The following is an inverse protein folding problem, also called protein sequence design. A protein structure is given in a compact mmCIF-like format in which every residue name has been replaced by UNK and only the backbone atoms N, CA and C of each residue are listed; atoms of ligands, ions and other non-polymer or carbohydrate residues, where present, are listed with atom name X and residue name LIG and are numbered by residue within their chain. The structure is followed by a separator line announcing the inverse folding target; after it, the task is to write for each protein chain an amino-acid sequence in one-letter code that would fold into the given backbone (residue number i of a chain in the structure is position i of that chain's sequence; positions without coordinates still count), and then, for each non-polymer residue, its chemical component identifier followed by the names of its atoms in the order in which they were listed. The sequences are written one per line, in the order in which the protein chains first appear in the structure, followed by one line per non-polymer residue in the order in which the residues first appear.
data_IF_058776277157
#
_entry.id   IF_058776277157
#
_cell.length_a   1.000
_cell.length_b   1.000
_cell.length_c   1.000
_cell.angle_alpha   90.00
_cell.angle_beta   90.00
_cell.angle_gamma   90.00
#
_symmetry.space_group_name_H-M   'P 1'
#
loop_
_entity.id
_entity.type
_entity.pdbx_description
1 polymer ?
#
# COMPACT_ATOMS: atom_id res chain seq x y z
N UNK A 1 -24.84 -75.61 -104.14
CA UNK A 1 -25.07 -73.46 -104.24
C UNK A 1 -26.02 -73.32 -103.86
N UNK A 2 -25.72 -72.57 -102.45
CA UNK A 2 -26.86 -71.89 -102.34
C UNK A 2 -27.89 -70.94 -103.46
N UNK A 3 -28.95 -70.65 -103.28
CA UNK A 3 -29.39 -69.56 -104.15
C UNK A 3 -29.10 -68.09 -104.11
N UNK A 4 -28.82 -67.13 -104.41
CA UNK A 4 -28.85 -65.47 -104.09
C UNK A 4 -29.69 -65.31 -103.11
N UNK A 5 -30.83 -66.15 -103.44
CA UNK A 5 -31.93 -65.87 -102.12
C UNK A 5 -31.81 -66.19 -101.19
N UNK A 6 -31.39 -67.59 -101.40
CA UNK A 6 -30.86 -67.79 -99.60
C UNK A 6 -29.98 -67.45 -99.02
N UNK A 7 -28.89 -66.87 -99.45
CA UNK A 7 -27.78 -65.58 -99.31
C UNK A 7 -28.85 -64.39 -97.93
N UNK A 8 -29.68 -63.94 -99.15
CA UNK A 8 -30.37 -62.54 -99.31
C UNK A 8 -31.08 -62.74 -98.01
N UNK A 9 -31.89 -63.56 -97.47
CA UNK A 9 -33.00 -64.07 -96.30
C UNK A 9 -31.89 -64.11 -95.36
N UNK A 10 -30.45 -65.01 -95.21
CA UNK A 10 -30.18 -65.38 -94.32
C UNK A 10 -29.56 -64.12 -94.02
N UNK A 11 -29.08 -62.91 -94.61
CA UNK A 11 -28.27 -61.54 -94.49
C UNK A 11 -29.93 -60.86 -93.77
N UNK A 12 -30.59 -60.97 -94.48
CA UNK A 12 -31.67 -59.93 -93.61
C UNK A 12 -32.44 -60.50 -92.27
N UNK A 13 -32.44 -62.32 -92.06
CA UNK A 13 -32.79 -62.92 -90.63
C UNK A 13 -31.27 -62.48 -89.66
N UNK A 14 -30.30 -61.78 -90.53
CA UNK A 14 -29.13 -61.45 -88.86
C UNK A 14 -29.27 -60.41 -88.62
N UNK A 15 -29.78 -59.31 -89.68
CA UNK A 15 -29.80 -58.03 -89.23
C UNK A 15 -31.34 -58.36 -88.00
N UNK A 16 -32.26 -58.63 -89.30
CA UNK A 16 -33.29 -58.94 -87.68
C UNK A 16 -32.93 -59.09 -86.25
N UNK A 17 -32.25 -60.05 -86.40
CA UNK A 17 -31.42 -60.72 -84.99
C UNK A 17 -30.58 -59.68 -84.16
N UNK A 18 -30.18 -58.65 -84.99
CA UNK A 18 -29.45 -57.60 -84.13
C UNK A 18 -30.31 -56.47 -84.14
N UNK A 19 -31.29 -56.25 -84.56
CA UNK A 19 -32.04 -55.59 -84.28
C UNK A 19 -32.88 -55.82 -82.94
N UNK A 20 -33.37 -56.92 -82.71
CA UNK A 20 -34.05 -57.30 -81.76
C UNK A 20 -33.39 -57.12 -80.21
N UNK A 21 -31.72 -58.02 -80.74
CA UNK A 21 -31.03 -57.98 -79.61
C UNK A 21 -30.83 -56.44 -79.20
N UNK A 22 -30.29 -55.46 -79.71
CA UNK A 22 -30.07 -53.89 -79.73
C UNK A 22 -31.82 -53.42 -79.06
N UNK A 23 -32.49 -53.67 -79.17
CA UNK A 23 -34.44 -52.96 -78.54
C UNK A 23 -34.25 -53.89 -77.14
N UNK A 24 -34.21 -55.00 -77.04
CA UNK A 24 -33.90 -56.07 -75.93
C UNK A 24 -33.03 -55.57 -74.88
N UNK A 25 -31.69 -54.77 -75.29
CA UNK A 25 -30.79 -53.82 -74.53
C UNK A 25 -31.26 -52.37 -74.04
N UNK A 26 -31.58 -52.03 -74.87
CA UNK A 26 -32.37 -50.62 -74.83
C UNK A 26 -33.71 -51.08 -73.43
N UNK A 27 -34.69 -51.84 -73.87
CA UNK A 27 -35.68 -51.86 -73.00
C UNK A 27 -34.98 -52.21 -71.33
N UNK A 28 -33.69 -52.72 -71.54
CA UNK A 28 -33.51 -53.32 -70.40
C UNK A 28 -32.81 -52.22 -69.48
N UNK A 29 -32.39 -51.41 -70.34
CA UNK A 29 -31.34 -50.03 -69.97
C UNK A 29 -32.76 -48.97 -69.30
N UNK A 30 -33.67 -48.88 -70.00
CA UNK A 30 -35.32 -48.32 -69.89
C UNK A 30 -35.73 -48.97 -68.02
N UNK A 31 -35.80 -49.84 -68.21
CA UNK A 31 -36.39 -50.61 -67.57
C UNK A 31 -35.74 -50.42 -65.72
N UNK A 32 -34.52 -50.19 -65.99
CA UNK A 32 -33.16 -50.37 -65.25
C UNK A 32 -33.54 -48.44 -64.30
N UNK A 33 -33.07 -47.67 -65.64
CA UNK A 33 -33.46 -45.96 -65.25
C UNK A 33 -35.10 -45.99 -65.11
N UNK A 34 -35.89 -46.56 -65.20
CA UNK A 34 -37.46 -45.69 -64.55
C UNK A 34 -37.48 -46.45 -63.51
N UNK A 35 -36.56 -47.98 -62.56
CA UNK A 35 -36.95 -48.08 -61.24
C UNK A 35 -35.69 -47.52 -60.98
N UNK A 36 -34.61 -46.78 -61.02
CA UNK A 36 -34.36 -45.81 -60.01
C UNK A 36 -34.71 -44.46 -60.03
N UNK A 37 -35.11 -43.95 -60.85
CA UNK A 37 -35.78 -42.94 -60.76
C UNK A 37 -37.22 -42.92 -59.87
N UNK A 38 -37.43 -44.27 -60.24
CA UNK A 38 -38.82 -44.48 -59.04
C UNK A 38 -38.33 -44.59 -57.52
N UNK A 39 -37.23 -45.15 -57.58
CA UNK A 39 -36.81 -45.58 -56.09
C UNK A 39 -36.55 -44.13 -55.07
N UNK A 40 -35.85 -43.21 -56.32
CA UNK A 40 -35.22 -41.90 -55.79
C UNK A 40 -36.62 -40.45 -55.60
N UNK A 41 -37.66 -40.93 -56.27
CA UNK A 41 -38.81 -40.39 -56.04
C UNK A 41 -39.66 -40.88 -55.10
N UNK A 42 -39.87 -41.93 -54.91
CA UNK A 42 -40.38 -42.47 -53.13
C UNK A 42 -39.32 -42.34 -52.05
N UNK A 43 -38.17 -42.25 -52.12
CA UNK A 43 -37.15 -42.70 -51.05
C UNK A 43 -36.64 -40.64 -50.75
N UNK A 44 -36.78 -39.87 -51.77
CA UNK A 44 -36.34 -38.23 -51.63
C UNK A 44 -37.41 -37.51 -51.31
N UNK A 45 -37.19 -36.99 -49.78
CA UNK A 45 -38.00 -35.75 -49.34
C UNK A 45 -38.23 -34.82 -50.41
N UNK A 46 -39.23 -34.11 -50.78
CA UNK A 46 -39.42 -32.96 -51.48
C UNK A 46 -39.05 -31.44 -50.74
N UNK A 47 -38.66 -30.78 -51.04
CA UNK A 47 -38.29 -29.38 -50.73
C UNK A 47 -39.39 -29.02 -49.75
N UNK A 48 -40.57 -29.36 -50.19
CA UNK A 48 -41.49 -28.96 -49.20
C UNK A 48 -42.07 -29.71 -47.63
N UNK A 49 -41.58 -31.11 -48.48
CA UNK A 49 -41.42 -32.07 -46.75
C UNK A 49 -40.32 -32.26 -46.29
N UNK A 50 -39.62 -31.73 -46.44
CA UNK A 50 -38.04 -31.05 -45.76
C UNK A 50 -38.59 -29.87 -44.75
N UNK A 51 -38.90 -29.01 -45.53
CA UNK A 51 -39.55 -27.87 -44.68
C UNK A 51 -40.68 -28.36 -43.95
N UNK A 52 -41.59 -29.22 -43.84
CA UNK A 52 -42.64 -29.42 -43.25
C UNK A 52 -41.94 -30.17 -41.92
N UNK A 53 -41.04 -31.24 -42.24
CA UNK A 53 -40.39 -31.96 -41.07
C UNK A 53 -39.88 -30.38 -40.39
N UNK A 54 -38.58 -29.70 -40.88
CA UNK A 54 -38.03 -28.89 -40.17
C UNK A 54 -38.99 -28.32 -38.84
N UNK A 55 -39.71 -27.51 -39.47
CA UNK A 55 -41.27 -26.95 -38.90
C UNK A 55 -41.83 -27.89 -37.69
N UNK A 56 -41.52 -28.91 -37.72
CA UNK A 56 -42.60 -29.86 -36.62
C UNK A 56 -40.92 -30.06 -36.07
N UNK A 57 -39.59 -29.94 -36.31
CA UNK A 57 -38.63 -30.35 -34.99
C UNK A 57 -38.08 -28.91 -34.36
N UNK A 58 -38.74 -27.99 -34.47
CA UNK A 58 -38.07 -27.10 -34.13
C UNK A 58 -39.00 -25.85 -34.64
N UNK A 59 -40.57 -25.35 -33.73
CA UNK A 59 -41.29 -24.34 -33.92
C UNK A 59 -40.14 -23.20 -33.42
N UNK A 60 -41.12 -21.89 -34.41
CA UNK A 60 -40.43 -20.86 -33.90
C UNK A 60 -41.11 -20.55 -32.72
N UNK A 61 -41.90 -21.27 -31.95
CA UNK A 61 -42.67 -20.68 -30.39
C UNK A 61 -42.14 -22.00 -29.44
N UNK A 62 -41.61 -22.98 -30.29
CA UNK A 62 -40.36 -23.87 -29.64
C UNK A 62 -38.63 -23.66 -29.06
N UNK A 63 -38.56 -22.30 -29.96
CA UNK A 63 -37.10 -21.27 -29.62
C UNK A 63 -37.62 -20.37 -28.59
N UNK A 64 -38.85 -19.65 -28.82
CA UNK A 64 -39.06 -18.85 -27.75
C UNK A 64 -39.30 -19.38 -26.24
N UNK A 65 -39.26 -20.46 -25.68
CA UNK A 65 -39.31 -21.07 -24.53
C UNK A 65 -37.97 -21.63 -24.03
N UNK A 66 -37.26 -20.84 -24.44
CA UNK A 66 -35.70 -21.53 -24.30
C UNK A 66 -35.17 -20.77 -23.23
N UNK A 67 -35.88 -19.13 -23.11
CA UNK A 67 -35.96 -18.02 -22.57
C UNK A 67 -36.49 -16.60 -22.55
N UNK A 68 -37.47 -16.32 -22.79
CA UNK A 68 -37.72 -15.05 -23.14
C UNK A 68 -37.10 -13.75 -22.66
N UNK A 69 -36.93 -12.56 -23.03
CA UNK A 69 -36.52 -11.59 -22.19
C UNK A 69 -37.41 -11.21 -20.72
N UNK A 70 -38.70 -11.21 -20.86
CA UNK A 70 -38.96 -11.61 -19.24
C UNK A 70 -38.23 -12.64 -18.47
N UNK A 71 -38.15 -13.66 -18.74
CA UNK A 71 -37.09 -14.30 -18.28
C UNK A 71 -36.00 -14.02 -17.73
N UNK A 72 -35.20 -13.15 -18.27
CA UNK A 72 -34.22 -12.53 -18.12
C UNK A 72 -34.67 -11.35 -16.97
N UNK A 73 -35.63 -10.80 -17.10
CA UNK A 73 -35.92 -9.24 -16.51
C UNK A 73 -35.82 -9.76 -14.45
N UNK A 74 -36.31 -10.75 -14.56
CA UNK A 74 -36.37 -11.69 -13.16
C UNK A 74 -34.78 -11.87 -12.66
N UNK A 75 -33.39 -11.81 -13.13
CA UNK A 75 -32.23 -11.81 -13.20
C UNK A 75 -31.72 -10.44 -12.57
N UNK A 76 -31.27 -10.18 -11.34
CA UNK A 76 -30.40 -8.84 -11.08
C UNK A 76 -30.06 -7.68 -11.92
N UNK A 77 -31.15 -7.36 -12.40
CA UNK A 77 -31.41 -5.59 -12.84
C UNK A 77 -30.08 -4.93 -12.72
N UNK A 78 -29.73 -3.93 -13.44
CA UNK A 78 -28.54 -2.69 -13.47
C UNK A 78 -29.52 -2.01 -11.58
N UNK A 79 -30.64 -2.38 -11.57
CA UNK A 79 -31.02 -1.39 -10.55
C UNK A 79 -30.84 -2.02 -8.98
N UNK A 80 -31.35 -3.72 -9.34
CA UNK A 80 -31.04 -4.25 -7.77
C UNK A 80 -29.32 -4.41 -7.06
N UNK A 81 -28.40 -4.51 -8.42
CA UNK A 81 -27.30 -4.04 -8.05
C UNK A 81 -26.65 -2.56 -7.94
N UNK A 82 -27.82 -1.49 -8.02
CA UNK A 82 -27.81 0.24 -7.29
C UNK A 82 -27.84 0.17 -5.66
N UNK A 83 -28.30 -1.17 -5.29
CA UNK A 83 -28.74 -1.47 -3.88
C UNK A 83 -27.62 -2.23 -2.98
N UNK A 84 -26.38 -2.37 -3.40
CA UNK A 84 -24.98 -2.69 -2.90
C UNK A 84 -24.46 -1.18 -3.13
N UNK A 85 -23.43 -1.53 -1.49
CA UNK A 85 -23.08 0.24 -1.62
C UNK A 85 -22.52 0.84 -2.11
N UNK A 86 -22.94 1.67 -2.80
CA UNK A 86 -21.96 2.45 -3.69
C UNK A 86 -20.56 3.41 -3.36
N UNK A 87 -20.07 3.38 -4.07
CA UNK A 87 -19.13 4.46 -3.86
C UNK A 87 -19.14 5.30 -2.82
N UNK A 88 -20.41 6.15 -2.65
CA UNK A 88 -20.66 6.96 -2.32
C UNK A 88 -20.72 6.57 -0.65
N UNK A 89 -22.01 5.44 -0.54
CA UNK A 89 -22.13 5.13 0.92
C UNK A 89 -20.39 4.40 1.41
N UNK A 90 -19.53 4.06 0.68
CA UNK A 90 -18.26 3.67 1.14
C UNK A 90 -17.51 5.01 1.80
N UNK A 91 -18.49 6.29 1.33
CA UNK A 91 -17.99 8.04 1.82
C UNK A 91 -18.55 8.28 3.45
N UNK A 92 -19.54 7.21 3.64
CA UNK A 92 -19.58 7.23 5.36
C UNK A 92 -18.83 7.25 6.24
N UNK A 93 -17.61 6.15 5.57
CA UNK A 93 -16.49 6.38 6.33
C UNK A 93 -15.77 7.74 6.12
N UNK A 94 -15.25 8.25 7.26
CA UNK A 94 -14.82 9.17 7.51
C UNK A 94 -14.07 10.30 6.33
N UNK A 95 -14.73 11.04 5.43
CA UNK A 95 -14.29 11.95 4.35
C UNK A 95 -13.14 12.76 5.20
N UNK A 96 -12.21 13.25 4.40
CA UNK A 96 -11.47 14.20 4.26
C UNK A 96 -12.35 15.35 5.13
N UNK A 97 -12.95 15.20 5.15
CA UNK A 97 -13.93 16.89 5.77
C UNK A 97 -14.61 16.72 6.97
N UNK A 98 -14.61 15.27 7.43
CA UNK A 98 -14.94 14.78 8.74
C UNK A 98 -13.53 14.82 9.52
N UNK A 99 -12.57 14.80 8.81
CA UNK A 99 -11.18 15.16 9.46
C UNK A 99 -11.15 16.83 9.55
N UNK A 100 -12.00 17.83 8.87
CA UNK A 100 -11.56 19.01 9.08
C UNK A 100 -11.81 19.72 10.50
N UNK A 101 -12.28 18.53 11.92
CA UNK A 101 -12.47 18.70 12.74
C UNK A 101 -11.60 18.97 13.51
N UNK A 102 -10.38 17.68 13.01
CA UNK A 102 -9.48 17.72 13.49
C UNK A 102 -8.65 18.70 13.36
N UNK A 103 -7.43 19.70 14.18
CA UNK A 103 -6.85 20.77 13.98
C UNK A 103 -5.73 20.43 12.34
N UNK A 104 -5.86 21.39 11.95
CA UNK A 104 -5.32 21.49 10.55
C UNK A 104 -4.09 21.66 11.11
N UNK A 105 -2.97 21.53 9.83
CA UNK A 105 -1.21 22.40 10.10
C UNK A 105 -1.22 23.72 10.51
N UNK A 106 -2.64 24.56 9.97
CA UNK A 106 -3.16 25.84 9.80
C UNK A 106 -3.07 26.52 11.64
N UNK A 107 -4.43 25.38 12.47
CA UNK A 107 -4.89 25.53 13.52
C UNK A 107 -2.87 25.84 14.30
N UNK A 108 -2.33 24.35 14.00
CA UNK A 108 -0.64 24.28 14.99
C UNK A 108 0.34 25.59 14.42
N UNK A 109 0.08 26.14 13.37
CA UNK A 109 1.36 27.86 13.63
C UNK A 109 0.42 28.33 14.76
N UNK A 110 -0.05 28.74 15.47
CA UNK A 110 -0.53 29.34 16.60
C UNK A 110 0.40 28.44 17.89
N UNK A 111 0.88 27.37 17.62
CA UNK A 111 1.77 27.22 18.72
C UNK A 111 2.68 27.24 18.78
N UNK A 112 3.80 27.47 19.50
CA UNK A 112 5.00 27.91 19.79
C UNK A 112 5.69 27.01 18.86
N UNK A 113 6.41 27.37 17.40
CA UNK A 113 7.08 26.67 16.65
C UNK A 113 8.43 26.62 17.18
N UNK A 114 9.65 25.75 16.39
CA UNK A 114 10.58 24.90 17.07
C UNK A 114 11.72 26.29 16.83
N UNK A 115 11.37 27.44 16.14
CA UNK A 115 12.03 28.53 16.23
C UNK A 115 11.32 29.37 17.16
N UNK A 116 9.73 29.36 18.00
CA UNK A 116 9.64 30.33 19.12
C UNK A 116 10.57 29.60 20.25
N UNK A 117 10.70 28.46 20.49
CA UNK A 117 11.20 27.90 21.22
C UNK A 117 13.00 27.76 21.31
N UNK A 118 13.35 28.63 20.22
CA UNK A 118 15.27 28.85 19.91
C UNK A 118 14.81 30.15 20.58
N UNK A 119 13.98 31.24 20.60
CA UNK A 119 14.15 32.68 21.58
C UNK A 119 14.23 32.39 23.32
N UNK A 120 14.05 30.81 23.60
CA UNK A 120 14.39 30.61 24.75
C UNK A 120 15.95 29.90 24.85
N UNK A 121 16.55 30.56 26.35
CA UNK A 121 17.55 30.49 26.10
C UNK A 121 18.05 29.09 25.86
N UNK A 122 19.42 29.10 24.84
CA UNK A 122 20.05 28.20 24.28
C UNK A 122 20.84 27.67 25.13
N UNK A 123 21.34 26.08 24.91
CA UNK A 123 22.60 25.75 25.80
C UNK A 123 23.82 26.53 25.63
N UNK A 124 23.59 27.55 24.73
CA UNK A 124 24.88 28.82 24.28
C UNK A 124 24.36 29.90 25.32
N UNK A 125 23.10 30.05 24.88
CA UNK A 125 22.89 31.07 25.87
C UNK A 125 23.44 31.00 27.38
N UNK A 126 23.18 29.91 28.30
CA UNK A 126 23.57 29.49 28.67
C UNK A 126 25.39 29.50 29.09
N UNK A 127 25.90 29.25 28.45
CA UNK A 127 27.52 28.66 28.67
C UNK A 127 27.71 30.63 28.35
N UNK A 128 27.36 31.14 28.51
CA UNK A 128 27.76 32.83 28.86
C UNK A 128 27.53 33.08 30.30
N UNK A 129 27.00 32.09 31.06
CA UNK A 129 26.75 32.54 32.30
C UNK A 129 28.00 31.87 32.84
N UNK A 130 28.50 32.60 33.86
CA UNK A 130 30.04 31.39 34.29
C UNK A 130 30.38 29.95 34.47
N UNK A 131 30.76 29.75 33.68
CA UNK A 131 31.41 28.23 33.60
C UNK A 131 32.28 28.03 34.56
N UNK A 132 32.56 26.53 34.73
CA UNK A 132 33.48 25.82 35.54
C UNK A 132 34.93 26.49 35.51
N UNK A 133 34.96 26.73 34.60
CA UNK A 133 36.02 27.91 34.11
C UNK A 133 36.44 29.30 34.62
N UNK A 134 35.48 29.85 34.21
CA UNK A 134 35.20 31.23 35.23
C UNK A 134 35.79 31.63 36.80
N UNK A 135 34.43 30.22 37.42
CA UNK A 135 34.95 30.42 38.86
C UNK A 135 36.23 29.58 38.92
N UNK A 136 37.03 28.78 38.59
CA UNK A 136 38.01 28.27 38.69
C UNK A 136 39.09 29.74 38.77
N UNK A 137 38.72 30.53 37.97
CA UNK A 137 39.70 32.25 38.32
C UNK A 137 39.04 32.98 39.55
N UNK A 138 37.60 32.87 40.14
CA UNK A 138 37.51 33.41 41.23
C UNK A 138 38.41 32.46 42.19
N UNK A 139 39.45 33.62 43.09
CA UNK A 139 40.81 33.43 43.83
C UNK A 139 40.50 32.22 44.30
N UNK A 140 41.47 31.54 43.55
CA UNK A 140 41.58 29.80 44.13
C UNK A 140 42.28 29.67 45.53
N UNK A 141 42.03 28.92 46.78
CA UNK A 141 42.64 28.29 47.26
C UNK A 141 44.28 28.77 47.67
N UNK A 142 44.77 28.97 46.76
CA UNK A 142 45.66 29.14 46.75
C UNK A 142 45.89 31.31 46.66
N UNK A 143 45.58 31.78 46.08
CA UNK A 143 45.60 33.09 46.47
C UNK A 143 44.66 33.51 47.64
N UNK A 144 44.25 32.72 48.20
CA UNK A 144 43.86 32.76 49.91
C UNK A 144 44.81 32.90 50.55
N UNK A 145 46.01 31.45 50.35
CA UNK A 145 47.30 31.15 51.01
C UNK A 145 48.12 32.65 50.61
N UNK A 146 47.70 33.42 50.34
CA UNK A 146 48.77 34.82 50.55
C UNK A 146 48.01 35.84 51.45
N UNK A 147 47.43 35.51 51.78
CA UNK A 147 46.66 36.20 53.34
C UNK A 147 47.00 35.27 54.37
N UNK A 148 47.37 36.11 55.58
CA UNK A 148 48.20 35.69 56.80
C UNK A 148 46.91 34.49 57.34
N UNK A 149 47.85 33.27 57.71
CA UNK A 149 47.39 31.72 57.58
C UNK A 149 46.64 31.99 59.29
N UNK A 150 46.01 31.05 59.63
CA UNK A 150 45.44 31.21 60.82
C UNK A 150 46.78 30.75 62.24
N UNK A 151 48.03 29.83 61.67
CA UNK A 151 48.70 29.49 61.94
C UNK A 151 49.91 31.04 61.82
N UNK A 152 50.05 31.56 61.10
CA UNK A 152 50.45 32.82 61.30
C UNK A 152 50.33 34.01 62.42
N UNK A 153 48.73 33.82 62.59
CA UNK A 153 48.12 34.99 63.44
C UNK A 153 48.30 34.21 64.74
N UNK A 154 48.70 33.18 64.65
CA UNK A 154 48.34 32.25 66.02
C UNK A 154 49.81 32.38 66.63
N UNK A 155 50.64 32.60 65.99
CA UNK A 155 52.06 32.87 66.24
C UNK A 155 52.34 34.11 66.83
N UNK A 156 51.82 35.37 65.85
CA UNK A 156 51.90 36.45 66.45
C UNK A 156 50.97 36.90 67.49
N UNK A 157 50.05 36.65 67.59
CA UNK A 157 49.29 36.34 69.11
C UNK A 157 50.38 35.49 70.51
N UNK A 158 50.96 34.77 70.09
CA UNK A 158 51.63 34.11 71.24
C UNK A 158 52.96 34.70 71.31
N UNK A 159 53.59 35.28 70.23
CA UNK A 159 54.89 36.38 70.47
C UNK A 159 54.33 37.80 71.56
N UNK A 160 53.04 38.63 70.57
CA UNK A 160 52.63 39.23 71.39
C UNK A 160 52.01 39.04 73.07
N UNK A 161 51.75 37.73 73.48
CA UNK A 161 51.55 37.39 74.90
C UNK A 161 53.00 36.83 75.47
N UNK A 162 54.48 36.95 75.16
CA UNK A 162 55.47 36.64 75.68
C UNK A 162 55.95 37.84 76.08
N UNK A 163 55.74 38.97 74.75
CA UNK A 163 55.90 40.13 75.22
C UNK A 163 55.65 41.11 76.78
N UNK A 164 54.09 40.62 76.51
CA UNK A 164 52.94 41.46 77.55
C UNK A 164 53.16 40.46 79.08
N UNK A 165 53.90 39.01 79.17
CA UNK A 165 54.38 38.76 80.04
C UNK A 165 55.43 39.76 80.79
N UNK A 166 56.68 39.89 79.45
CA UNK A 166 57.77 40.28 79.83
C UNK A 166 57.51 41.58 80.31
N UNK A 167 56.79 42.32 79.82
CA UNK A 167 56.71 43.92 80.26
C UNK A 167 56.09 43.73 81.55
N UNK A 168 55.04 42.80 82.28
CA UNK A 168 54.58 43.13 83.34
C UNK A 168 55.76 42.32 84.52
N UNK A 169 56.40 41.65 84.44
CA UNK A 169 58.08 41.33 85.13
C UNK A 169 58.88 42.54 85.12
N UNK A 170 59.07 43.76 83.74
CA UNK A 170 59.29 44.76 83.55
C UNK A 170 58.98 45.57 85.02
N UNK A 171 57.58 46.02 84.82
CA UNK A 171 56.94 47.48 85.62
C UNK A 171 57.56 46.43 86.96
N UNK A 172 57.31 44.84 86.98
CA UNK A 172 57.17 44.79 88.74
C UNK A 172 58.44 44.88 89.09
N UNK A 173 59.67 44.85 88.76
CA UNK A 173 60.84 45.00 88.89
C UNK A 173 60.67 46.53 89.00
N UNK A 174 60.27 47.71 87.95
CA UNK A 174 60.41 48.66 87.88
C UNK A 174 59.80 49.64 89.57
N UNK A 175 59.04 49.08 90.01
CA UNK A 175 57.98 48.97 91.28
C UNK A 175 58.43 48.81 92.58
N UNK A 176 59.53 47.71 92.44
CA UNK A 176 60.18 47.33 93.54
C UNK A 176 61.57 48.25 93.50
N UNK A 177 62.20 48.41 92.42
CA UNK A 177 63.34 49.71 92.80
C UNK A 177 62.63 51.13 92.68
N UNK A 178 61.47 51.25 92.61
CA UNK A 178 60.90 52.92 93.32
C UNK A 178 60.55 52.78 94.99
N UNK A 179 60.16 51.73 95.19
CA UNK A 179 59.61 50.93 96.94
C UNK A 179 61.05 51.22 97.42
N UNK A 180 62.34 50.76 96.78
CA UNK A 180 63.30 49.98 97.46
C UNK A 180 64.64 52.44 97.27
N UNK A 181 64.00 52.79 96.28
CA UNK A 181 64.41 54.21 96.43
C UNK A 181 63.28 55.06 97.49
N UNK A 182 62.30 55.10 97.56
CA UNK A 182 61.56 55.95 98.41
C UNK A 182 61.75 55.18 100.01
N UNK A 183 62.14 53.67 100.21
CA UNK A 183 62.42 53.58 101.42
C UNK A 183 64.15 54.04 101.91
N UNK A 184 64.83 54.33 101.04
CA UNK A 184 66.39 55.27 100.81
C UNK A 184 65.88 56.60 101.38
N UNK A 185 64.77 57.22 101.30
CA UNK A 185 65.07 58.91 100.98
C UNK A 185 63.41 59.23 101.84
N UNK A 186 63.22 58.34 102.07
CA UNK A 186 62.52 58.73 104.02
C UNK A 186 62.94 58.58 105.01
#
# INVERSE_FOLDING_TARGET
MATTDDILQAYQRDILGRTLSIESVFNQFRGYANQQFAYIQENMLTKDEFRAAMTQVASKDDLLSFATKDDLADFATKDDLAHFATKDDLLVFATKKDLLGFATKDDLVNFATKDDLERFATKDDLANFATAYDLANVATKKDLLRFATKEDLQYVSDEVTGVKVELVSFEARLTDMLRILLERTG
#
